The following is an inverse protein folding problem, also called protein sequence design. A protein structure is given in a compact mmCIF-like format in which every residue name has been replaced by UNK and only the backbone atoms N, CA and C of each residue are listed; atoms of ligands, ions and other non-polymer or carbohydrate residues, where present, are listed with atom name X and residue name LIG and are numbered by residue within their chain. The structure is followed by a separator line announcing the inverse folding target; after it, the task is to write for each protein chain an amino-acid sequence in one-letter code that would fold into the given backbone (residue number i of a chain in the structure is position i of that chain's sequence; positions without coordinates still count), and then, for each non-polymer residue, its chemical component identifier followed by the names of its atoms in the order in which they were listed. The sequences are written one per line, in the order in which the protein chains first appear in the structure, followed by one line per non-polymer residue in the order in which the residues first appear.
data_IF_452061877589
#
_entry.id   IF_452061877589
#
_cell.length_a   1.000
_cell.length_b   1.000
_cell.length_c   1.000
_cell.angle_alpha   90.00
_cell.angle_beta   90.00
_cell.angle_gamma   90.00
#
_symmetry.space_group_name_H-M   'P 1'
#
loop_
_entity.id
_entity.type
_entity.pdbx_description
1 polymer ?
#
# COMPACT_ATOMS: atom_id res chain seq x y z
N UNK A 1 71.45 -38.70 -2.19
CA UNK A 1 71.24 -38.80 -3.70
C UNK A 1 69.70 -39.73 -4.09
N UNK A 2 68.69 -39.28 -4.81
CA UNK A 2 68.19 -40.20 -5.59
C UNK A 2 66.92 -40.63 -4.86
N UNK A 3 65.97 -41.04 -5.14
CA UNK A 3 64.94 -40.12 -6.29
C UNK A 3 63.45 -41.25 -5.66
N UNK A 4 62.41 -40.29 -6.45
CA UNK A 4 60.77 -40.67 -6.99
C UNK A 4 59.79 -41.36 -6.19
N UNK A 5 58.72 -41.08 -6.07
CA UNK A 5 58.07 -40.38 -7.10
C UNK A 5 56.14 -40.07 -6.88
N UNK A 6 55.65 -38.94 -7.25
CA UNK A 6 54.29 -38.61 -6.74
C UNK A 6 53.62 -40.08 -6.65
N UNK A 7 52.14 -40.21 -6.23
CA UNK A 7 50.92 -39.72 -6.64
C UNK A 7 49.89 -39.10 -5.55
N UNK A 8 49.58 -37.80 -5.55
CA UNK A 8 48.86 -37.47 -5.14
C UNK A 8 47.22 -37.83 -5.20
N UNK A 9 46.50 -38.50 -4.67
CA UNK A 9 45.12 -38.88 -4.79
C UNK A 9 44.58 -37.63 -4.48
N UNK A 10 44.07 -36.60 -5.11
CA UNK A 10 43.56 -35.05 -5.01
C UNK A 10 42.02 -36.07 -4.84
N UNK A 11 40.90 -36.36 -3.29
CA UNK A 11 39.72 -36.31 -3.11
C UNK A 11 39.59 -34.57 -3.40
N UNK A 12 38.68 -34.87 -4.62
CA UNK A 12 37.48 -33.76 -5.00
C UNK A 12 36.26 -33.90 -3.96
N UNK A 13 36.27 -33.03 -2.96
CA UNK A 13 35.15 -33.32 -2.21
C UNK A 13 34.97 -31.54 -2.54
N UNK A 14 34.06 -31.40 -3.27
CA UNK A 14 33.41 -29.70 -3.92
C UNK A 14 32.63 -29.83 -3.26
N UNK A 15 32.90 -29.07 -1.68
CA UNK A 15 31.28 -28.37 -1.11
C UNK A 15 30.56 -27.59 -1.91
N UNK A 16 29.65 -28.13 -2.79
CA UNK A 16 28.06 -27.78 -2.76
C UNK A 16 27.52 -27.53 -1.72
N UNK A 17 27.41 -26.75 -0.79
CA UNK A 17 26.85 -25.85 0.49
C UNK A 17 25.89 -24.68 -0.34
N UNK A 18 25.03 -25.34 -0.73
CA UNK A 18 24.06 -24.66 -1.28
C UNK A 18 22.94 -24.37 -0.19
N UNK A 19 24.08 -23.06 0.42
CA UNK A 19 23.09 -22.09 1.56
C UNK A 19 22.49 -21.52 0.46
N UNK A 20 20.92 -21.95 0.30
CA UNK A 20 19.68 -21.20 -0.14
C UNK A 20 19.18 -20.00 0.73
N UNK A 21 20.19 -18.92 0.18
CA UNK A 21 19.92 -17.66 0.15
C UNK A 21 17.85 -17.82 0.62
N UNK A 22 17.84 -18.70 1.70
CA UNK A 22 16.28 -17.67 2.02
C UNK A 22 16.22 -16.32 1.97
N UNK A 23 16.27 -15.75 1.32
CA UNK A 23 15.88 -14.65 1.17
C UNK A 23 14.35 -15.09 1.50
N UNK A 24 13.86 -14.79 2.26
CA UNK A 24 12.48 -14.20 3.12
C UNK A 24 11.57 -13.72 2.03
N UNK A 25 11.39 -14.55 0.54
CA UNK A 25 10.49 -13.82 0.18
C UNK A 25 8.80 -13.84 0.54
N UNK A 26 8.31 -12.63 1.95
CA UNK A 26 7.45 -11.94 1.81
C UNK A 26 6.24 -12.83 0.71
N UNK A 27 5.53 -13.15 1.22
CA UNK A 27 4.48 -13.83 -0.08
C UNK A 27 3.71 -12.58 -0.29
N UNK A 28 3.47 -12.24 -1.58
CA UNK A 28 2.89 -11.53 -2.45
C UNK A 28 1.52 -10.96 -1.49
N UNK A 29 1.47 -9.94 -0.78
CA UNK A 29 -0.13 -9.40 -0.42
C UNK A 29 -1.21 -9.69 -1.18
N UNK A 30 -2.23 -10.55 -0.98
CA UNK A 30 -3.27 -10.97 -1.58
C UNK A 30 -3.62 -9.15 -2.44
N UNK A 31 -4.12 -9.39 -3.25
CA UNK A 31 -4.98 -8.33 -3.95
C UNK A 31 -6.14 -7.96 -3.32
N UNK A 32 -6.60 -8.59 -2.61
CA UNK A 32 -7.79 -8.51 -1.75
C UNK A 32 -7.58 -7.35 -0.56
N UNK A 33 -6.08 -7.85 0.07
CA UNK A 33 -5.51 -7.21 1.39
C UNK A 33 -5.10 -5.50 0.59
N UNK A 34 -5.14 -5.52 -0.74
CA UNK A 34 -4.62 -4.69 -1.05
C UNK A 34 -5.95 -3.52 -1.28
N UNK A 35 -6.90 -3.67 -2.23
CA UNK A 35 -7.87 -3.19 -2.45
C UNK A 35 -8.88 -3.09 -0.86
N UNK A 36 -8.85 -3.62 0.10
CA UNK A 36 -9.47 -3.29 1.34
C UNK A 36 -8.96 -2.55 1.86
N UNK A 37 -7.43 -2.56 1.76
CA UNK A 37 -6.45 -1.25 2.32
C UNK A 37 -6.60 0.18 1.94
N UNK A 38 -6.76 -0.04 0.41
CA UNK A 38 -7.19 1.25 -0.34
C UNK A 38 -8.62 1.87 0.18
N UNK A 39 -9.12 1.05 0.01
CA UNK A 39 -10.95 1.47 0.69
C UNK A 39 -10.80 2.04 1.96
N UNK A 40 -10.70 1.63 2.55
CA UNK A 40 -10.67 1.98 4.29
C UNK A 40 -9.34 3.21 4.03
N UNK A 41 -8.56 3.23 3.31
CA UNK A 41 -7.38 4.31 3.41
C UNK A 41 -8.61 5.88 2.65
N UNK A 42 -9.06 5.60 1.98
CA UNK A 42 -10.14 6.10 1.25
C UNK A 42 -11.13 6.91 1.90
N UNK A 43 -11.86 6.31 2.58
CA UNK A 43 -12.91 6.29 3.84
C UNK A 43 -12.14 7.43 4.82
N UNK A 44 -11.37 7.13 5.05
CA UNK A 44 -10.57 8.03 6.27
C UNK A 44 -10.04 9.40 5.58
N UNK A 45 -9.48 9.15 4.30
CA UNK A 45 -8.96 11.06 4.03
C UNK A 45 -10.63 11.56 3.71
N UNK A 46 -11.48 10.90 2.90
CA UNK A 46 -12.80 11.41 2.91
C UNK A 46 -13.46 12.28 4.43
N UNK A 47 -13.38 11.14 5.15
CA UNK A 47 -13.84 11.09 6.38
C UNK A 47 -13.20 12.58 7.24
N UNK A 48 -11.71 12.81 6.50
CA UNK A 48 -11.30 13.87 7.23
C UNK A 48 -11.39 15.22 6.89
N UNK A 49 -11.67 15.19 5.25
CA UNK A 49 -11.77 16.08 4.87
C UNK A 49 -13.24 16.70 4.83
N UNK A 50 -14.03 15.95 5.04
CA UNK A 50 -15.47 16.58 5.61
C UNK A 50 -15.53 16.99 6.73
N UNK A 51 -15.08 16.45 7.78
CA UNK A 51 -15.10 16.85 9.28
C UNK A 51 -14.40 18.24 9.15
N UNK A 52 -13.61 18.78 8.79
CA UNK A 52 -12.65 20.19 8.30
C UNK A 52 -13.27 21.14 6.86
N UNK A 53 -14.65 20.78 6.51
CA UNK A 53 -15.43 21.34 5.86
C UNK A 53 -14.24 21.34 4.34
N UNK A 54 -13.68 20.98 4.23
CA UNK A 54 -12.33 20.64 2.84
C UNK A 54 -13.49 20.41 1.70
N UNK A 55 -13.94 19.61 1.59
CA UNK A 55 -15.04 19.18 0.62
C UNK A 55 -16.31 20.06 0.58
N UNK A 56 -16.66 21.26 -0.71
CA UNK A 56 -17.76 22.14 -1.03
C UNK A 56 -19.01 21.27 -0.68
N UNK A 57 -20.18 21.69 -0.29
CA UNK A 57 -21.25 21.44 0.28
C UNK A 57 -21.75 21.15 -1.03
N UNK A 58 -21.64 21.13 -2.47
CA UNK A 58 -22.20 20.95 -3.40
C UNK A 58 -22.12 19.67 -3.89
N UNK A 59 -20.67 18.99 -3.92
CA UNK A 59 -20.38 18.15 -3.75
C UNK A 59 -20.48 16.85 -2.92
N UNK A 60 -21.15 16.96 -1.21
CA UNK A 60 -21.41 16.57 -0.33
C UNK A 60 -23.27 16.33 -0.31
N UNK A 61 -23.69 17.17 -1.32
CA UNK A 61 -25.05 16.93 -1.17
C UNK A 61 -25.68 16.00 -1.77
N UNK A 62 -26.52 15.16 -1.39
CA UNK A 62 -27.32 13.94 -1.91
C UNK A 62 -25.85 13.13 -2.21
N UNK A 63 -24.98 12.85 -1.66
CA UNK A 63 -23.67 11.80 -2.08
C UNK A 63 -24.30 10.46 -1.07
N UNK A 64 -24.77 9.26 -1.90
CA UNK A 64 -25.37 8.17 -1.11
C UNK A 64 -24.37 7.09 0.10
N UNK A 65 -22.67 7.74 -0.36
CA UNK A 65 -21.58 7.22 1.09
C UNK A 65 -21.63 8.37 2.11
N UNK A 66 -22.47 9.13 2.39
CA UNK A 66 -22.38 9.96 3.27
C UNK A 66 -23.71 9.96 4.10
N UNK A 67 -23.93 9.46 5.56
CA UNK A 67 -24.55 9.35 6.05
C UNK A 67 -24.43 9.69 7.40
N UNK A 68 -25.41 10.67 7.77
CA UNK A 68 -25.23 11.54 8.99
C UNK A 68 -23.68 12.09 9.47
N UNK A 69 -23.29 12.80 8.44
CA UNK A 69 -22.15 13.40 8.67
C UNK A 69 -20.94 12.22 8.99
N UNK A 70 -21.15 10.83 8.19
CA UNK A 70 -20.19 9.73 8.05
C UNK A 70 -20.03 9.21 6.68
N UNK A 71 -18.97 9.03 6.17
CA UNK A 71 -18.10 7.96 5.31
C UNK A 71 -18.56 6.72 5.38
N UNK A 72 -19.15 6.32 4.41
CA UNK A 72 -19.24 4.63 4.11
C UNK A 72 -18.58 4.54 2.91
N UNK A 73 -17.31 3.46 3.22
CA UNK A 73 -17.27 2.61 1.83
C UNK A 73 -17.94 2.12 0.83
N UNK A 74 -18.31 2.39 -0.47
CA UNK A 74 -19.60 2.34 -1.38
C UNK A 74 -18.67 1.94 -2.60
N UNK A 75 -19.16 1.42 -3.58
CA UNK A 75 -19.03 1.73 -5.16
C UNK A 75 -19.40 3.00 -5.16
N UNK A 76 -19.95 3.95 -4.94
CA UNK A 76 -20.47 5.17 -5.12
C UNK A 76 -19.35 6.25 -4.53
N UNK A 77 -18.67 5.75 -3.46
CA UNK A 77 -17.69 6.62 -2.81
C UNK A 77 -16.34 6.58 -3.66
N UNK A 78 -16.27 5.32 -4.35
CA UNK A 78 -15.28 4.86 -5.63
C UNK A 78 -15.64 5.47 -7.11
N UNK A 79 -16.84 5.73 -7.01
CA UNK A 79 -16.86 6.51 -8.40
C UNK A 79 -17.01 8.15 -8.07
N UNK A 80 -17.33 8.76 -7.23
CA UNK A 80 -17.21 9.40 -6.93
C UNK A 80 -15.61 10.38 -6.93
N UNK A 81 -14.61 9.33 -6.11
CA UNK A 81 -13.42 9.65 -6.17
C UNK A 81 -12.88 9.43 -7.63
N UNK A 82 -13.45 8.71 -8.52
CA UNK A 82 -12.65 8.70 -9.97
C UNK A 82 -12.99 10.02 -10.64
N UNK A 83 -14.03 10.83 -10.22
CA UNK A 83 -14.41 12.12 -10.83
C UNK A 83 -13.80 12.95 -10.27
N UNK A 84 -13.07 13.06 -8.94
CA UNK A 84 -12.75 13.93 -7.93
C UNK A 84 -10.87 13.80 -8.09
N UNK A 85 -10.91 12.95 -8.64
CA UNK A 85 -8.82 12.31 -8.57
C UNK A 85 -8.26 13.32 -8.41
N UNK A 86 -8.44 14.52 -9.09
CA UNK A 86 -7.12 15.30 -9.46
C UNK A 86 -7.50 16.65 -8.74
N UNK A 87 -8.46 16.82 -8.25
CA UNK A 87 -9.46 17.56 -7.35
C UNK A 87 -8.60 17.82 -6.40
N UNK A 88 -8.09 19.14 -5.93
CA UNK A 88 -7.35 19.57 -4.66
C UNK A 88 -7.71 20.11 -3.66
N UNK A 89 -7.44 19.32 -2.49
CA UNK A 89 -7.72 19.63 -1.31
C UNK A 89 -6.78 20.39 -0.38
N UNK A 90 -6.08 21.29 -0.08
CA UNK A 90 -5.01 21.75 0.59
C UNK A 90 -3.79 21.58 0.36
N UNK A 91 -3.92 21.94 -1.07
CA UNK A 91 -2.44 21.98 -1.50
C UNK A 91 -2.38 20.53 -2.37
N UNK A 92 -2.96 19.75 -2.48
CA UNK A 92 -2.36 18.00 -2.73
C UNK A 92 -3.75 17.55 -3.05
N UNK A 93 -3.56 16.61 -4.26
CA UNK A 93 -4.83 16.19 -4.64
C UNK A 93 -5.51 14.86 -3.96
N UNK A 94 -6.84 14.40 -4.43
CA UNK A 94 -7.44 13.77 -3.49
C UNK A 94 -6.31 12.17 -3.97
N UNK A 95 -6.12 12.02 -5.16
CA UNK A 95 -5.30 10.51 -5.03
C UNK A 95 -4.09 10.79 -4.51
N UNK A 96 -3.24 11.82 -4.49
CA UNK A 96 -2.25 12.13 -3.34
C UNK A 96 -3.15 12.35 -1.79
N UNK A 97 -3.73 12.49 -1.59
CA UNK A 97 -4.32 12.20 0.01
C UNK A 97 -4.38 10.90 -0.13
N UNK A 98 -4.91 9.82 -0.76
CA UNK A 98 -5.23 8.50 -0.88
C UNK A 98 -4.71 7.44 -0.43
N UNK A 99 -3.28 7.39 -1.54
CA UNK A 99 -2.25 7.18 -1.76
C UNK A 99 -1.11 7.03 -0.80
N UNK A 100 -0.88 8.22 -0.03
CA UNK A 100 -0.22 8.54 1.16
C UNK A 100 -1.27 8.29 2.01
N UNK A 101 -2.12 7.70 2.48
CA UNK A 101 -3.31 7.70 3.46
C UNK A 101 -3.02 5.84 3.47
N UNK A 102 -2.66 5.38 1.80
CA UNK A 102 -2.80 3.85 1.80
C UNK A 102 -1.45 3.33 1.89
N UNK A 103 -0.46 4.02 1.82
CA UNK A 103 1.02 3.60 2.33
C UNK A 103 0.89 3.96 4.09
N UNK A 104 1.11 4.28 4.42
CA UNK A 104 0.70 5.03 5.70
C UNK A 104 -0.38 3.85 6.54
N UNK A 105 -1.28 2.98 5.74
CA UNK A 105 -2.35 2.13 6.70
C UNK A 105 -2.07 1.44 7.34
N UNK A 106 -2.07 1.08 8.81
CA UNK A 106 -3.60 1.42 9.89
C UNK A 106 -2.81 2.44 10.23
N UNK A 107 -2.06 3.37 10.04
CA UNK A 107 -1.32 4.29 11.10
C UNK A 107 -1.61 5.73 10.41
N UNK A 108 -2.34 6.01 9.34
CA UNK A 108 -2.80 7.07 8.97
C UNK A 108 -3.44 8.48 9.84
N UNK A 109 -2.82 9.15 10.01
CA UNK A 109 -4.07 10.22 10.91
C UNK A 109 -4.62 11.49 10.12
N UNK A 110 -5.31 12.32 9.89
CA UNK A 110 -5.94 13.24 9.99
C UNK A 110 -4.79 14.16 9.77
N UNK A 111 -4.39 14.70 9.33
CA UNK A 111 -3.28 16.17 9.13
C UNK A 111 -3.98 17.30 9.79
N UNK A 112 -5.27 17.55 10.30
CA UNK A 112 -5.71 18.88 10.36
C UNK A 112 -5.76 18.95 12.28
#
# INVERSE_FOLDING_TARGET
MRASWATTALLLSLTLTLAACTREQKPPKSVDDEVHRRDQALVAVVQCLVDHDRIPRSDLSGQPWLVQDKVRGSAELVEWLSVHRETVYEGKTLQAWEDEATAAWPGWRCPF
#
